data_IF_651824676791
#
_entry.id   IF_651824676791
#
_cell.length_a   1.000
_cell.length_b   1.000
_cell.length_c   1.000
_cell.angle_alpha   90.00
_cell.angle_beta   90.00
_cell.angle_gamma   90.00
#
_symmetry.space_group_name_H-M   'P 1'
#
loop_
_entity.id
_entity.type
_entity.pdbx_description
1 polymer ?
#
# COMPACT_ATOMS: atom_id res chain seq x y z
N UNK A 1 -11.13 -9.67 -5.14
CA UNK A 1 -10.43 -8.48 -5.17
C UNK A 1 -9.66 -8.21 -6.01
N UNK A 2 -9.95 -6.77 -6.07
CA UNK A 2 -8.74 -5.71 -7.04
C UNK A 2 -7.13 -5.29 -6.18
N UNK A 3 -6.27 -6.00 -6.54
CA UNK A 3 -5.08 -5.46 -6.12
C UNK A 3 -4.42 -4.18 -6.87
N UNK A 4 -4.46 -3.36 -6.28
CA UNK A 4 -3.92 -1.65 -7.07
C UNK A 4 -2.41 -1.98 -7.70
N UNK A 5 -2.07 -1.54 -8.58
CA UNK A 5 -0.44 -0.76 -8.40
C UNK A 5 -0.15 1.03 -8.76
N UNK A 6 0.55 1.60 -9.60
CA UNK A 6 1.17 2.90 -9.38
C UNK A 6 -0.22 3.47 -11.14
N UNK A 7 0.23 2.36 -11.83
CA UNK A 7 -1.01 2.94 -13.02
C UNK A 7 -2.26 3.28 -12.63
N UNK A 8 -2.95 2.91 -11.93
CA UNK A 8 -4.06 3.17 -11.24
C UNK A 8 -3.94 4.62 -11.48
N UNK A 9 -3.11 5.37 -10.71
CA UNK A 9 -3.07 6.93 -10.20
C UNK A 9 -2.79 7.41 -11.69
N UNK A 10 -3.14 6.98 -12.86
CA UNK A 10 -2.69 7.91 -13.86
C UNK A 10 -4.03 8.39 -14.39
N UNK A 11 -4.04 9.68 -14.58
CA UNK A 11 -5.80 10.27 -15.42
C UNK A 11 -6.11 9.75 -17.01
N UNK A 12 -6.55 9.30 -16.59
CA UNK A 12 -7.54 8.74 -17.88
C UNK A 12 -7.66 10.02 -18.88
N UNK A 13 -7.52 10.32 -19.68
CA UNK A 13 -7.12 10.97 -21.54
C UNK A 13 -8.80 11.23 -21.47
N UNK A 14 -9.77 10.97 -21.71
CA UNK A 14 -10.91 10.75 -21.97
C UNK A 14 -12.43 11.06 -20.83
N UNK A 15 -11.62 10.81 -19.69
CA UNK A 15 -12.76 11.10 -18.26
C UNK A 15 -12.27 12.07 -17.13
N UNK A 16 -10.71 12.70 -17.84
CA UNK A 16 -10.18 13.56 -16.39
C UNK A 16 -10.11 13.02 -15.32
N UNK A 17 -9.94 11.98 -14.99
CA UNK A 17 -10.44 10.95 -13.28
C UNK A 17 -9.30 10.09 -13.47
N UNK A 18 -8.47 10.27 -12.56
CA UNK A 18 -8.03 8.43 -12.07
C UNK A 18 -8.93 7.28 -12.04
N UNK A 19 -7.82 6.58 -12.75
CA UNK A 19 -8.39 5.06 -12.81
C UNK A 19 -8.95 4.56 -11.56
N UNK A 20 -8.06 4.44 -10.26
CA UNK A 20 -8.72 3.97 -9.06
C UNK A 20 -10.00 4.67 -8.60
N UNK A 21 -9.94 5.90 -9.02
CA UNK A 21 -11.53 6.97 -8.60
C UNK A 21 -12.14 6.10 -9.30
N UNK A 22 -12.56 5.75 -10.71
CA UNK A 22 -13.59 5.45 -11.87
C UNK A 22 -13.70 3.91 -11.21
N UNK A 23 -12.65 2.76 -10.69
CA UNK A 23 -12.90 1.48 -10.29
C UNK A 23 -14.00 1.61 -8.81
N UNK A 24 -13.33 2.62 -8.36
CA UNK A 24 -14.49 3.12 -6.54
C UNK A 24 -15.86 3.40 -6.93
N UNK A 25 -15.84 3.78 -8.31
CA UNK A 25 -17.30 4.83 -8.25
C UNK A 25 -18.50 3.80 -9.11
N UNK A 26 -17.49 3.50 -10.40
CA UNK A 26 -18.34 2.90 -11.49
C UNK A 26 -18.45 1.20 -11.28
N UNK A 27 -18.27 0.49 -10.34
CA UNK A 27 -18.11 -0.85 -10.17
C UNK A 27 -18.90 -1.04 -9.14
N UNK A 28 -19.76 -2.02 -8.78
CA UNK A 28 -21.15 -1.95 -7.55
C UNK A 28 -19.73 -2.36 -6.31
N UNK A 29 -20.13 -1.95 -5.26
CA UNK A 29 -19.46 -2.82 -3.80
C UNK A 29 -19.27 -3.87 -4.05
N UNK A 30 -20.34 -4.76 -4.41
CA UNK A 30 -20.69 -6.18 -3.87
C UNK A 30 -20.09 -6.99 -5.05
N UNK A 31 -19.69 -6.60 -6.45
CA UNK A 31 -19.15 -7.03 -7.15
C UNK A 31 -17.51 -6.91 -6.57
N UNK A 32 -17.12 -6.02 -6.51
CA UNK A 32 -15.78 -5.94 -6.15
C UNK A 32 -15.24 -5.19 -4.82
N UNK A 33 -14.46 -5.96 -4.15
CA UNK A 33 -13.87 -5.58 -2.98
C UNK A 33 -11.89 -4.93 -4.03
N UNK A 34 -11.22 -4.56 -2.64
CA UNK A 34 -9.83 -3.84 -3.22
C UNK A 34 -8.83 -4.66 -1.97
N UNK A 35 -7.52 -5.17 -2.12
CA UNK A 35 -6.40 -4.95 -1.56
C UNK A 35 -5.66 -4.19 -2.05
N UNK A 36 -5.91 -3.46 -1.39
CA UNK A 36 -4.84 -2.22 -0.97
C UNK A 36 -3.08 -2.35 -0.78
N UNK A 37 -2.23 -1.97 -1.93
CA UNK A 37 -1.07 -1.95 -1.51
C UNK A 37 -0.63 -0.67 -1.53
N UNK A 38 0.35 -0.50 -0.26
CA UNK A 38 0.93 0.70 0.23
C UNK A 38 2.01 1.42 -0.31
N UNK A 39 2.39 0.77 -0.76
CA UNK A 39 3.94 1.15 -2.02
C UNK A 39 3.41 1.65 -2.78
N UNK A 40 2.18 0.61 -3.89
CA UNK A 40 1.64 1.14 -5.07
C UNK A 40 1.18 2.31 -4.81
N UNK A 41 0.23 3.02 -3.92
CA UNK A 41 0.18 3.76 -3.80
C UNK A 41 0.40 4.86 -3.68
N UNK A 42 1.50 4.97 -2.53
CA UNK A 42 2.77 6.11 -2.24
C UNK A 42 3.35 6.20 -3.78
N UNK A 43 4.07 5.61 -4.60
CA UNK A 43 4.34 5.61 -5.91
C UNK A 43 3.68 6.15 -7.20
N UNK A 44 2.28 5.76 -7.05
CA UNK A 44 1.35 6.33 -7.57
C UNK A 44 0.87 8.02 -7.40
N UNK A 45 1.89 8.26 -5.92
CA UNK A 45 1.51 10.17 -5.73
C UNK A 45 0.30 10.21 -4.59
N UNK A 46 -0.34 9.49 -4.44
CA UNK A 46 -1.43 9.33 -3.36
C UNK A 46 -1.08 8.80 -1.65
N UNK A 47 -1.80 9.08 -1.29
CA UNK A 47 -1.67 8.81 0.36
C UNK A 47 -2.05 7.23 0.75
N UNK A 48 -1.93 6.59 1.14
CA UNK A 48 -2.31 5.19 1.33
C UNK A 48 -3.36 5.48 2.69
N UNK A 49 -3.78 5.93 3.40
CA UNK A 49 -4.22 5.87 4.60
C UNK A 49 -5.66 6.94 3.83
N UNK A 50 -5.41 7.83 3.17
CA UNK A 50 -6.61 8.19 2.32
C UNK A 50 -7.22 7.21 1.37
N UNK A 51 -6.47 6.51 0.97
CA UNK A 51 -7.22 5.39 0.15
C UNK A 51 -8.22 3.94 0.91
N UNK A 52 -6.97 3.61 1.59
CA UNK A 52 -7.84 2.84 2.63
C UNK A 52 -9.52 3.56 3.35
N UNK A 53 -9.12 4.78 3.73
CA UNK A 53 -10.54 5.23 4.49
C UNK A 53 -11.56 5.38 3.72
N UNK A 54 -11.05 5.74 1.97
CA UNK A 54 -12.30 5.67 1.36
C UNK A 54 -12.98 4.45 0.73
N UNK A 55 -11.91 3.29 1.20
CA UNK A 55 -12.31 1.82 0.88
C UNK A 55 -12.99 1.59 2.06
N UNK A 56 -13.75 1.97 3.22
CA UNK A 56 -14.46 1.38 3.84
C UNK A 56 -15.34 0.55 3.61
N UNK A 57 -15.43 -0.86 4.13
CA UNK A 57 -15.86 -2.35 3.83
C UNK A 57 -15.85 -2.87 2.74
N UNK A 58 -15.08 -2.06 2.01
CA UNK A 58 -14.69 -2.95 0.85
C UNK A 58 -12.97 -3.51 0.12
N UNK A 59 -12.24 -3.33 1.90
CA UNK A 59 -10.59 -3.67 1.41
C UNK A 59 -10.81 -4.22 2.95
N UNK A 60 -10.38 -5.81 3.19
CA UNK A 60 -10.98 -6.98 4.06
C UNK A 60 -9.54 -7.26 3.93
N UNK A 61 -8.36 -7.35 3.01
CA UNK A 61 -6.79 -6.65 2.91
C UNK A 61 -6.17 -5.83 2.47
N UNK A 62 -4.81 -5.63 2.78
CA UNK A 62 -4.06 -4.31 2.66
C UNK A 62 -2.99 -5.66 2.55
N UNK A 63 -1.94 -4.41 1.38
CA UNK A 63 -0.52 -5.43 1.29
C UNK A 63 0.57 -3.83 2.14
N UNK A 64 1.24 -4.46 2.93
CA UNK A 64 1.83 -3.39 3.72
C UNK A 64 3.51 -3.95 2.94
N UNK A 65 3.62 -3.06 1.82
CA UNK A 65 5.03 -2.97 1.84
C UNK A 65 5.53 -1.08 1.59
N UNK A 66 6.64 -1.18 2.48
CA UNK A 66 7.46 0.04 2.75
C UNK A 66 7.59 0.79 1.42
N UNK A 67 7.88 2.14 1.01
CA UNK A 67 8.11 2.74 0.30
C UNK A 67 9.36 3.79 0.93
N UNK A 68 10.83 3.54 0.64
CA UNK A 68 12.01 4.53 0.28
C UNK A 68 12.88 5.41 -0.16
N UNK A 69 13.21 6.51 0.22
CA UNK A 69 14.06 6.99 -1.24
C UNK A 69 15.68 7.01 -0.68
N UNK A 70 16.35 5.80 -1.81
CA UNK A 70 17.64 5.69 -2.26
C UNK A 70 18.14 6.78 -3.16
N UNK A 71 18.96 7.99 -2.80
CA UNK A 71 20.09 8.35 -3.82
C UNK A 71 20.69 7.77 -4.12
N UNK A 72 21.27 6.84 -3.36
CA UNK A 72 22.71 6.47 -4.34
C UNK A 72 22.64 5.81 -5.17
N UNK A 73 21.18 4.54 -5.75
CA UNK A 73 20.86 4.34 -7.07
C UNK A 73 20.39 5.58 -8.09
N UNK A 74 21.66 5.61 -8.75
CA UNK A 74 21.25 6.37 -10.10
C UNK A 74 20.17 5.70 -10.86
N UNK A 75 19.73 4.53 -10.84
CA UNK A 75 18.60 3.93 -11.54
C UNK A 75 17.21 4.30 -11.11
N UNK A 76 16.62 4.48 -10.21
CA UNK A 76 15.64 4.75 -9.57
C UNK A 76 15.93 4.92 -7.82
N UNK A 77 15.91 6.66 -7.99
CA UNK A 77 15.92 6.77 -6.26
C UNK A 77 14.62 6.55 -5.58
N UNK A 78 13.43 5.49 -5.82
CA UNK A 78 12.69 5.08 -5.14
C UNK A 78 12.88 3.16 -4.96
N UNK A 79 12.72 2.93 -3.55
CA UNK A 79 12.90 1.49 -3.20
C UNK A 79 12.12 1.10 -2.09
N UNK A 80 11.86 -0.41 -2.43
CA UNK A 80 10.93 -0.59 -1.74
C UNK A 80 11.80 -1.07 -0.34
N UNK A 81 11.20 -0.94 1.28
CA UNK A 81 12.11 -1.72 2.38
C UNK A 81 10.98 -2.27 3.26
N UNK A 82 11.33 -2.73 4.18
CA UNK A 82 11.28 -3.57 5.11
C UNK A 82 10.12 -2.45 6.29
N UNK A 83 8.97 -3.19 6.15
CA UNK A 83 7.83 -2.03 7.51
C UNK A 83 8.31 -1.25 8.26
N UNK A 84 8.40 0.00 8.31
CA UNK A 84 9.22 0.93 9.20
C UNK A 84 10.67 1.29 8.68
N UNK A 85 11.02 0.65 8.06
CA UNK A 85 12.63 1.13 7.26
C UNK A 85 12.26 2.24 6.47
N UNK A 86 11.32 2.07 5.93
CA UNK A 86 10.93 3.75 4.64
C UNK A 86 10.51 4.58 5.31
N UNK A 87 9.60 5.14 4.31
CA UNK A 87 9.14 6.57 4.78
C UNK A 87 7.68 6.39 5.11
N UNK A 88 7.06 5.72 4.72
CA UNK A 88 5.27 5.51 5.21
C UNK A 88 4.92 5.65 6.59
N UNK A 89 4.19 6.22 6.91
CA UNK A 89 3.35 6.42 7.87
C UNK A 89 2.48 5.16 8.37
N UNK A 90 2.86 4.35 8.71
CA UNK A 90 2.52 3.24 9.56
C UNK A 90 1.02 2.74 10.31
N UNK A 91 1.53 4.12 11.58
CA UNK A 91 0.47 4.69 12.15
C UNK A 91 -0.67 5.17 12.43
N UNK A 92 -1.00 5.80 10.74
CA UNK A 92 -1.52 6.35 9.99
C UNK A 92 -2.25 5.16 9.11
N UNK A 93 -1.33 4.16 8.53
CA UNK A 93 -2.02 3.64 7.93
C UNK A 93 -3.36 2.80 8.92
N UNK A 94 -2.59 2.17 9.59
CA UNK A 94 -3.13 1.19 10.65
C UNK A 94 -4.43 1.54 11.40
N UNK A 95 -4.31 3.01 11.80
CA UNK A 95 -5.59 3.83 11.78
C UNK A 95 -6.42 4.13 10.59
N UNK A 96 -6.26 4.20 9.89
CA UNK A 96 -7.43 3.74 8.35
C UNK A 96 -7.95 2.50 7.99
N UNK A 97 -6.90 1.42 8.22
CA UNK A 97 -7.33 0.11 8.29
C UNK A 97 -8.57 -0.19 9.21
N UNK A 98 -7.94 -0.17 9.86
CA UNK A 98 -9.11 -0.43 11.52
C UNK A 98 -10.17 0.45 11.10
N UNK A 99 -10.29 1.86 10.69
CA UNK A 99 -11.45 2.27 10.40
C UNK A 99 -12.41 1.85 9.22
N UNK A 100 -11.41 1.13 8.36
CA UNK A 100 -12.18 0.74 6.70
C UNK A 100 -12.87 -0.24 7.14
N UNK A 101 -12.35 -1.53 8.59
CA UNK A 101 -13.00 -2.85 8.69
C UNK A 101 -12.13 -3.89 7.96
N UNK A 102 -10.83 -3.55 7.94
CA UNK A 102 -9.81 -4.48 6.98
C UNK A 102 -9.52 -5.26 8.06
N UNK A 103 -9.43 -7.07 7.77
CA UNK A 103 -9.50 -7.77 8.69
C UNK A 103 -7.54 -8.29 8.50
N UNK A 104 -7.44 -8.81 7.59
CA UNK A 104 -5.62 -9.33 7.05
C UNK A 104 -4.93 -8.09 6.70
N UNK A 105 -3.75 -8.49 7.05
CA UNK A 105 -2.48 -7.66 6.55
C UNK A 105 -1.38 -8.58 6.14
N UNK A 106 -0.80 -8.18 4.65
CA UNK A 106 -0.12 -8.85 4.29
C UNK A 106 1.10 -8.55 4.17
N UNK A 107 2.38 -8.44 4.59
CA UNK A 107 3.37 -7.98 4.60
C UNK A 107 4.66 -8.43 3.11
N UNK A 108 4.35 -7.55 2.81
CA UNK A 108 5.34 -8.01 0.82
C UNK A 108 6.33 -6.95 1.13
N UNK A 109 7.38 -7.41 0.09
CA UNK A 109 8.70 -6.73 -0.35
C UNK A 109 9.20 -7.52 -1.60
N UNK A 110 9.00 -7.12 -2.96
CA UNK A 110 9.55 -7.56 -4.04
C UNK A 110 10.69 -7.73 -4.23
N UNK A 111 11.39 -6.53 -3.53
CA UNK A 111 13.13 -6.71 -3.80
C UNK A 111 13.73 -6.11 -2.51
N UNK A 112 14.82 -7.15 -2.02
CA UNK A 112 15.53 -7.01 -1.26
C UNK A 112 16.31 -6.25 -1.46
N UNK A 113 17.20 -6.10 -2.63
CA UNK A 113 18.59 -4.92 -3.24
C UNK A 113 20.03 -5.81 -2.48
N UNK A 114 19.45 -6.86 -2.42
CA UNK A 114 20.45 -7.99 -2.05
C UNK A 114 20.50 -8.44 -0.51
N UNK A 115 20.01 -7.80 0.52
CA UNK A 115 19.56 -8.10 1.67
C UNK A 115 18.96 -9.89 1.77
N UNK A 116 19.16 -10.26 2.86
CA UNK A 116 18.61 -11.63 2.94
C UNK A 116 16.69 -11.06 3.72
N UNK A 117 15.81 -11.81 2.58
CA UNK A 117 14.59 -11.57 2.27
C UNK A 117 14.13 -11.54 3.89
N UNK A 118 14.32 -13.22 4.48
CA UNK A 118 13.81 -13.35 5.90
C UNK A 118 14.19 -12.55 6.99
N UNK A 119 15.48 -12.03 6.83
CA UNK A 119 15.80 -10.41 7.65
C UNK A 119 14.83 -9.54 7.58
N UNK A 120 14.82 -9.03 6.30
CA UNK A 120 13.71 -8.05 5.87
C UNK A 120 12.42 -8.31 6.16
N UNK A 121 11.68 -9.64 5.77
CA UNK A 121 10.79 -10.12 6.83
C UNK A 121 10.29 -9.95 8.07
N UNK A 122 11.41 -10.22 9.26
CA UNK A 122 11.55 -10.02 10.31
C UNK A 122 11.52 -9.11 11.08
N UNK A 123 12.23 -7.58 10.14
CA UNK A 123 12.10 -7.02 10.67
C UNK A 123 10.81 -5.92 10.25
N UNK A 124 10.45 -6.19 9.57
CA UNK A 124 8.88 -6.00 9.04
C UNK A 124 7.87 -6.33 10.52
N UNK A 125 7.82 -7.77 10.72
CA UNK A 125 6.96 -8.46 11.94
C UNK A 125 7.64 -7.49 12.90
N UNK A 126 8.59 -7.53 13.42
CA UNK A 126 8.94 -6.49 14.93
C UNK A 126 8.59 -5.58 14.80
N UNK A 127 8.35 -4.92 13.85
CA UNK A 127 8.15 -3.17 13.73
C UNK A 127 6.83 -3.21 13.87
N UNK A 128 5.78 -3.85 13.00
CA UNK A 128 4.16 -4.38 12.94
C UNK A 128 4.21 -4.69 14.19
N UNK A 129 4.40 -5.82 15.28
CA UNK A 129 4.34 -6.47 16.56
C UNK A 129 4.34 -4.91 17.12
N UNK A 130 5.05 -4.20 17.38
CA UNK A 130 5.37 -2.79 18.08
C UNK A 130 4.15 -1.86 18.01
N UNK A 131 3.48 -1.75 16.92
CA UNK A 131 2.64 -1.11 16.58
C UNK A 131 1.10 -1.72 17.03
N UNK A 132 1.30 -3.09 17.72
CA UNK A 132 -0.25 -3.45 17.72
C UNK A 132 -0.19 -4.70 16.98
N UNK A 133 -0.12 -4.89 15.89
CA UNK A 133 -0.84 -6.09 14.99
C UNK A 133 0.14 -7.29 15.88
N UNK A 134 -1.08 -8.66 15.37
CA UNK A 134 -0.63 -9.31 15.80
C UNK A 134 -0.71 -10.90 14.91
#
# INVERSE_FOLDING_TARGET
MYHNHHFEFEYGKESGKLMIDRLISEIDPELMGFTVDTYWVQYGGANPANLIKRLKGRCPVVHFKDYAIDISDESSCVHMAACGSGNLDFKEIIEAFEYAGTEFVCVEQDNCYGEDPFACLERSYKYLKELGLE
#
